data_IF_558799076884
#
_entry.id   IF_558799076884
#
_cell.length_a   1.000
_cell.length_b   1.000
_cell.length_c   1.000
_cell.angle_alpha   90.00
_cell.angle_beta   90.00
_cell.angle_gamma   90.00
#
_symmetry.space_group_name_H-M   'P 1'
#
loop_
_entity.id
_entity.type
_entity.pdbx_description
1 polymer ?
#
# COMPACT_ATOMS: atom_id res chain seq x y z
N UNK A 1 21.65 -13.31 -5.17
CA UNK A 1 22.12 -15.03 -5.68
C UNK A 1 21.91 -14.47 -7.54
N UNK A 2 23.17 -15.56 -8.07
CA UNK A 2 23.57 -15.16 -9.39
C UNK A 2 21.94 -16.38 -9.99
N UNK A 3 21.00 -15.76 -10.44
CA UNK A 3 19.82 -15.89 -11.29
C UNK A 3 18.35 -15.72 -10.57
N UNK A 4 18.83 -15.43 -9.35
CA UNK A 4 17.59 -14.43 -8.79
C UNK A 4 16.72 -13.47 -9.73
N UNK A 5 16.02 -13.00 -8.67
CA UNK A 5 14.79 -11.79 -9.20
C UNK A 5 16.19 -11.13 -9.06
N UNK A 6 15.77 -9.97 -10.45
CA UNK A 6 16.19 -8.64 -10.80
C UNK A 6 15.08 -7.75 -10.44
N UNK A 7 15.85 -6.48 -9.06
CA UNK A 7 15.00 -5.59 -8.90
C UNK A 7 15.17 -4.18 -9.76
N UNK A 8 13.98 -4.07 -9.92
CA UNK A 8 14.07 -2.89 -11.32
C UNK A 8 14.81 -1.41 -11.08
N UNK A 9 15.89 -1.05 -12.16
CA UNK A 9 16.57 0.17 -11.93
C UNK A 9 17.56 0.14 -11.15
N UNK A 10 18.26 -1.52 -10.85
CA UNK A 10 19.15 -1.61 -10.25
C UNK A 10 20.09 -3.08 -10.30
N UNK A 11 20.99 -3.09 -9.82
CA UNK A 11 22.01 -4.23 -10.25
C UNK A 11 21.68 -5.90 -9.52
N UNK A 12 20.67 -5.27 -8.76
CA UNK A 12 20.50 -6.08 -7.95
C UNK A 12 19.62 -7.67 -8.20
N UNK A 13 20.34 -9.01 -8.13
CA UNK A 13 19.36 -10.21 -7.88
C UNK A 13 19.76 -10.92 -6.97
N UNK A 14 18.28 -11.20 -6.32
CA UNK A 14 17.88 -11.55 -4.83
C UNK A 14 16.81 -12.48 -4.97
N UNK A 15 16.45 -13.54 -3.72
CA UNK A 15 15.30 -14.25 -3.62
C UNK A 15 14.45 -13.55 -3.55
N UNK A 16 13.20 -14.47 -4.38
CA UNK A 16 12.12 -13.78 -4.40
C UNK A 16 11.74 -13.29 -2.88
N UNK A 17 11.59 -13.34 -1.32
CA UNK A 17 11.52 -12.85 -1.00
C UNK A 17 11.86 -11.37 -0.43
N UNK A 18 13.12 -11.38 -0.29
CA UNK A 18 14.08 -9.92 -0.49
C UNK A 18 13.50 -9.02 -1.74
N UNK A 19 13.68 -9.76 -2.72
CA UNK A 19 13.48 -8.90 -3.88
C UNK A 19 11.74 -8.05 -3.91
N UNK A 20 10.97 -8.78 -3.23
CA UNK A 20 9.58 -8.49 -2.98
C UNK A 20 9.39 -7.01 -1.89
N UNK A 21 10.31 -7.40 -0.60
CA UNK A 21 10.32 -6.19 -0.40
C UNK A 21 10.88 -4.74 -0.84
N UNK A 22 11.95 -5.40 -1.58
CA UNK A 22 12.56 -4.33 -2.62
C UNK A 22 11.36 -3.20 -3.41
N UNK A 23 11.18 -4.33 -4.12
CA UNK A 23 10.05 -3.87 -5.00
C UNK A 23 8.94 -2.75 -4.75
N UNK A 24 8.40 -3.76 -3.50
CA UNK A 24 7.32 -3.02 -3.24
C UNK A 24 7.75 -1.66 -1.95
N UNK A 25 8.80 -1.80 -1.82
CA UNK A 25 9.41 -0.44 -1.19
C UNK A 25 9.34 0.48 -2.06
N UNK A 26 9.88 0.34 -3.53
CA UNK A 26 10.45 1.16 -4.33
C UNK A 26 9.22 1.87 -4.83
N UNK A 27 8.09 1.39 -5.52
CA UNK A 27 6.93 1.64 -6.01
C UNK A 27 5.86 1.83 -4.97
N UNK A 28 6.44 1.96 -3.70
CA UNK A 28 5.17 2.63 -2.49
C UNK A 28 5.85 3.93 -2.10
N UNK A 29 7.50 4.24 -2.16
CA UNK A 29 7.91 5.11 -1.66
C UNK A 29 7.44 6.34 -1.26
N UNK A 30 7.19 6.83 -2.30
CA UNK A 30 6.61 8.23 -2.77
C UNK A 30 5.20 8.31 -2.49
N UNK A 31 4.42 7.61 -2.49
CA UNK A 31 3.28 7.55 -2.12
C UNK A 31 2.70 8.50 -3.70
N UNK A 32 3.12 7.57 -4.56
CA UNK A 32 2.71 8.49 -6.05
C UNK A 32 1.97 7.18 -6.70
N UNK A 33 1.93 5.43 -6.32
CA UNK A 33 0.93 4.77 -6.93
C UNK A 33 -0.14 4.99 -6.65
N UNK A 34 -1.08 3.91 -6.96
CA UNK A 34 -2.38 3.89 -7.30
C UNK A 34 -2.93 4.17 -5.63
N UNK A 35 -4.57 4.37 -5.46
CA UNK A 35 -5.43 4.43 -4.01
C UNK A 35 -6.65 3.67 -4.44
N UNK A 36 -7.19 2.98 -3.50
CA UNK A 36 -8.28 2.69 -3.37
C UNK A 36 -9.07 3.34 -1.80
N UNK A 37 -9.97 4.53 -1.67
CA UNK A 37 -10.51 4.70 -0.86
C UNK A 37 -12.29 4.29 -0.51
N UNK A 38 -11.95 3.08 0.38
CA UNK A 38 -13.15 2.40 1.18
C UNK A 38 -13.29 2.82 2.80
N UNK A 39 -13.73 1.87 3.53
CA UNK A 39 -14.08 2.27 4.73
C UNK A 39 -12.34 1.77 5.64
N UNK A 40 -11.94 1.37 4.85
CA UNK A 40 -10.21 1.01 4.88
C UNK A 40 -9.72 1.54 3.97
N UNK A 41 -8.73 2.29 3.89
CA UNK A 41 -7.83 2.83 2.64
C UNK A 41 -6.53 2.01 2.81
N UNK A 42 -5.91 2.22 1.24
CA UNK A 42 -4.77 1.42 0.84
C UNK A 42 -4.52 1.65 -0.84
N UNK A 43 -3.77 1.01 -0.90
CA UNK A 43 -2.79 1.41 -2.46
C UNK A 43 -2.60 -0.47 -2.85
N UNK A 44 -3.50 -0.93 -3.78
CA UNK A 44 -3.62 -2.18 -3.96
C UNK A 44 -2.72 -2.75 -4.95
N UNK A 45 -1.44 -1.61 -5.46
CA UNK A 45 -0.38 -1.80 -6.23
C UNK A 45 0.59 -1.94 -6.10
N UNK A 46 0.48 -2.05 -4.50
CA UNK A 46 1.72 -2.89 -3.48
C UNK A 46 1.59 -4.00 -3.88
N UNK A 47 0.58 -4.57 -4.16
CA UNK A 47 0.82 -6.18 -4.18
C UNK A 47 1.59 -6.82 -5.11
N UNK A 48 2.22 -5.28 -5.99
CA UNK A 48 3.43 -5.92 -7.09
C UNK A 48 4.40 -6.15 -6.57
N UNK A 49 4.97 -5.84 -5.63
CA UNK A 49 6.32 -5.78 -4.65
C UNK A 49 5.98 -8.03 -4.92
N UNK A 50 4.84 -8.45 -4.57
CA UNK A 50 5.30 -9.49 -4.05
C UNK A 50 4.96 -10.68 -5.75
N UNK A 51 3.97 -9.87 -6.66
CA UNK A 51 3.68 -10.71 -8.09
C UNK A 51 4.64 -10.62 -8.97
N UNK A 52 5.73 -9.86 -9.08
CA UNK A 52 6.47 -8.83 -9.80
C UNK A 52 8.08 -9.89 -9.36
N UNK A 53 8.12 -9.90 -8.05
CA UNK A 53 9.22 -10.61 -7.76
C UNK A 53 9.32 -12.33 -7.65
N UNK A 54 7.70 -12.92 -7.47
CA UNK A 54 7.20 -14.72 -7.97
C UNK A 54 7.49 -14.55 -9.40
N UNK A 55 6.67 -13.56 -10.04
CA UNK A 55 7.28 -13.40 -11.63
C UNK A 55 7.88 -13.80 -12.32
N UNK A 56 9.26 -12.95 -11.56
CA UNK A 56 10.61 -13.03 -12.75
C UNK A 56 11.22 -13.93 -12.10
N UNK A 57 11.15 -15.00 -10.66
CA UNK A 57 11.80 -15.66 -10.35
C UNK A 57 10.92 -17.29 -10.66
N UNK A 58 10.11 -17.24 -11.09
CA UNK A 58 9.31 -18.61 -11.61
C UNK A 58 9.38 -18.63 -13.31
N UNK A 59 9.74 -16.95 -13.87
CA UNK A 59 9.76 -16.70 -15.38
C UNK A 59 11.26 -17.65 -15.47
N UNK A 60 12.53 -16.89 -14.73
CA UNK A 60 14.08 -17.25 -14.94
C UNK A 60 14.09 -18.78 -14.58
N UNK A 61 13.64 -19.40 -13.42
CA UNK A 61 13.16 -21.16 -12.90
C UNK A 61 12.72 -21.63 -14.32
N UNK A 62 11.92 -21.34 -15.08
CA UNK A 62 11.52 -21.69 -16.73
C UNK A 62 12.47 -21.87 -17.31
N UNK A 63 13.19 -20.53 -17.96
CA UNK A 63 13.75 -20.75 -18.83
C UNK A 63 15.03 -21.69 -18.70
N UNK A 64 15.25 -21.67 -17.21
CA UNK A 64 16.68 -22.31 -16.78
C UNK A 64 16.30 -24.11 -17.27
N UNK A 65 15.19 -24.43 -17.00
CA UNK A 65 14.57 -25.54 -17.00
C UNK A 65 13.75 -25.83 -18.50
N UNK A 66 14.10 -24.89 -19.70
CA UNK A 66 13.16 -25.22 -20.94
C UNK A 66 11.85 -25.41 -20.76
N UNK A 67 11.31 -24.09 -20.28
CA UNK A 67 9.69 -24.26 -20.05
C UNK A 67 9.49 -22.78 -20.55
N UNK A 68 8.31 -22.57 -20.63
CA UNK A 68 7.74 -21.43 -20.61
C UNK A 68 7.57 -20.68 -19.99
N UNK A 69 8.34 -19.15 -19.59
CA UNK A 69 8.07 -17.93 -19.00
C UNK A 69 6.84 -17.99 -18.55
N UNK A 70 6.30 -17.31 -17.60
CA UNK A 70 5.10 -16.52 -17.45
C UNK A 70 4.50 -14.70 -18.30
N UNK A 71 3.79 -14.99 -19.32
CA UNK A 71 3.74 -13.92 -20.18
C UNK A 71 3.19 -12.03 -19.03
N UNK A 72 3.00 -11.16 -19.57
CA UNK A 72 2.83 -10.13 -19.00
C UNK A 72 0.96 -10.55 -18.61
N UNK A 73 0.12 -10.92 -19.71
CA UNK A 73 -1.15 -11.25 -19.74
C UNK A 73 -1.20 -11.76 -17.85
N UNK A 74 -0.53 -12.92 -17.74
CA UNK A 74 -0.69 -13.78 -16.60
C UNK A 74 -0.27 -12.51 -15.01
N UNK A 75 0.39 -12.23 -15.42
CA UNK A 75 0.83 -10.95 -14.44
C UNK A 75 -0.38 -10.48 -14.06
N UNK A 76 -0.30 -9.48 -15.05
CA UNK A 76 -1.91 -8.38 -15.19
C UNK A 76 -2.87 -9.20 -14.15
N UNK A 77 -3.86 -10.30 -14.64
CA UNK A 77 -4.60 -11.55 -14.20
C UNK A 77 -4.45 -11.79 -12.60
N UNK A 78 -2.95 -11.68 -12.38
CA UNK A 78 -2.68 -11.78 -10.97
C UNK A 78 -2.32 -10.49 -9.59
N UNK A 79 -2.47 -9.20 -11.04
CA UNK A 79 -2.65 -8.45 -10.78
C UNK A 79 -4.42 -7.40 -10.21
N UNK A 80 -4.96 -8.13 -10.53
CA UNK A 80 -6.84 -7.98 -10.68
C UNK A 80 -6.85 -8.53 -9.58
N UNK A 81 -6.54 -9.80 -9.93
CA UNK A 81 -7.03 -10.71 -8.12
C UNK A 81 -6.20 -10.20 -6.99
N UNK A 82 -5.43 -9.66 -6.59
CA UNK A 82 -4.80 -9.28 -5.37
C UNK A 82 -5.25 -7.68 -5.16
N UNK A 83 -5.51 -6.78 -6.40
CA UNK A 83 -6.84 -5.73 -6.27
C UNK A 83 -7.93 -6.02 -5.62
N UNK A 84 -8.43 -7.11 -6.02
CA UNK A 84 -9.82 -7.48 -6.12
C UNK A 84 -9.66 -7.81 -4.16
N UNK A 85 -8.70 -8.97 -4.13
CA UNK A 85 -9.26 -9.56 -2.45
C UNK A 85 -8.74 -8.11 -1.40
N UNK A 86 -7.75 -7.54 -1.83
CA UNK A 86 -7.76 -6.16 -0.93
C UNK A 86 -8.73 -5.47 -0.97
N UNK A 87 -9.23 -4.86 -2.13
CA UNK A 87 -10.16 -3.76 -2.31
C UNK A 87 -11.46 -4.07 -1.91
N UNK A 88 -12.01 -5.25 -1.88
CA UNK A 88 -13.28 -6.14 -1.31
C UNK A 88 -13.17 -5.99 -0.18
N UNK A 89 -12.02 -6.19 0.42
CA UNK A 89 -12.21 -6.65 2.10
C UNK A 89 -12.01 -5.34 2.44
N UNK A 90 -11.68 -3.76 2.03
CA UNK A 90 -11.56 -2.94 2.86
C UNK A 90 -12.70 -2.15 2.57
N UNK A 91 -13.74 -3.11 1.58
CA UNK A 91 -15.16 -1.65 1.48
C UNK A 91 -16.04 -1.62 2.68
N UNK A 92 -15.83 -2.68 3.76
CA UNK A 92 -16.52 -2.55 4.98
C UNK A 92 -16.00 -3.22 5.97
N UNK A 93 -14.96 -3.44 6.04
CA UNK A 93 -14.25 -3.63 7.18
C UNK A 93 -12.55 -2.85 7.27
N UNK A 94 -13.06 -1.94 8.66
CA UNK A 94 -11.75 -0.74 8.90
C UNK A 94 -11.07 -1.21 9.81
N UNK A 95 -9.82 -1.23 9.26
CA UNK A 95 -8.93 -1.43 10.71
C UNK A 95 -7.98 -0.73 11.26
N UNK A 96 -8.22 0.40 10.78
CA UNK A 96 -7.52 1.87 11.06
C UNK A 96 -9.11 1.86 12.69
N UNK A 97 -9.96 1.84 12.53
CA UNK A 97 -10.93 1.70 13.95
C UNK A 97 -10.76 0.72 14.84
N UNK A 98 -10.02 -0.33 13.96
CA UNK A 98 -8.98 -1.24 15.67
C UNK A 98 -7.37 -0.98 15.72
N UNK A 99 -6.97 -0.12 15.37
CA UNK A 99 -5.71 0.19 15.57
C UNK A 99 -4.41 -0.69 14.65
N UNK A 100 -5.11 -1.26 13.82
CA UNK A 100 -4.23 -1.80 12.89
C UNK A 100 -3.98 -1.61 11.52
N UNK A 101 -3.12 -1.60 10.55
CA UNK A 101 -2.87 -0.76 9.64
C UNK A 101 -2.99 -1.55 8.09
N UNK A 102 -3.34 -0.81 7.75
CA UNK A 102 -3.69 -1.81 6.12
C UNK A 102 -2.87 -2.34 5.69
N UNK A 103 -1.72 -2.60 5.57
CA UNK A 103 -0.74 -3.63 4.80
C UNK A 103 -1.29 -5.06 5.25
N UNK A 104 -2.24 -5.01 6.36
CA UNK A 104 -2.21 -6.20 6.06
C UNK A 104 -3.17 -6.91 5.11
N UNK A 105 -3.86 -5.93 4.51
CA UNK A 105 -4.76 -6.59 3.53
C UNK A 105 -3.56 -6.89 1.92
N UNK A 106 -2.59 -6.10 2.05
CA UNK A 106 -1.31 -6.19 1.04
C UNK A 106 -0.64 -7.44 1.45
N UNK A 107 -0.75 -8.38 2.51
CA UNK A 107 -0.22 -9.27 3.30
C UNK A 107 -1.16 -10.63 2.34
N UNK A 108 -2.01 -10.06 3.05
CA UNK A 108 -3.78 -10.89 2.74
C UNK A 108 -3.33 -11.08 1.31
N UNK A 109 -3.41 -10.49 0.42
CA UNK A 109 -3.96 -10.61 -0.90
C UNK A 109 -2.68 -10.92 -1.70
N UNK A 110 -1.58 -10.21 -1.20
CA UNK A 110 -0.19 -11.09 -1.62
C UNK A 110 -0.22 -12.45 -1.98
N UNK A 111 -0.06 -13.05 -0.48
CA UNK A 111 -0.51 -14.35 0.12
C UNK A 111 -0.85 -15.27 -0.54
N UNK A 112 -2.61 -15.16 -0.61
CA UNK A 112 -3.43 -15.87 -1.51
C UNK A 112 -2.64 -16.04 -3.12
N UNK A 113 -1.99 -14.82 -3.60
CA UNK A 113 -2.26 -15.02 -4.97
C UNK A 113 -0.59 -15.68 -5.04
N UNK A 114 -0.06 -14.81 -4.56
CA UNK A 114 1.61 -15.89 -4.93
C UNK A 114 1.28 -17.37 -4.43
N UNK A 115 0.56 -17.81 -3.43
CA UNK A 115 0.63 -18.92 -3.15
C UNK A 115 0.10 -19.94 -4.67
N UNK A 116 -1.14 -19.22 -5.20
CA UNK A 116 -1.08 -19.58 -6.42
C UNK A 116 -0.29 -19.21 -7.48
N UNK A 117 0.33 -18.34 -7.93
CA UNK A 117 1.46 -18.47 -8.76
C UNK A 117 2.51 -19.36 -8.64
N UNK A 118 2.93 -19.87 -6.93
CA UNK A 118 3.93 -21.15 -6.83
C UNK A 118 3.33 -22.23 -7.24
N UNK A 119 2.02 -22.40 -7.96
CA UNK A 119 1.52 -23.83 -7.93
C UNK A 119 0.78 -24.78 -6.73
N UNK A 120 0.51 -23.53 -5.59
CA UNK A 120 -0.22 -24.11 -4.58
C UNK A 120 -1.47 -24.73 -4.89
N UNK A 121 -2.18 -26.10 -4.38
CA UNK A 121 -3.60 -26.04 -4.73
C UNK A 121 -4.66 -25.45 -3.83
N UNK A 122 -5.77 -25.65 -4.28
CA UNK A 122 -6.76 -25.41 -2.57
C UNK A 122 -6.32 -25.53 -1.29
N UNK A 123 -5.54 -26.18 -0.62
CA UNK A 123 -5.67 -26.47 0.79
C UNK A 123 -3.95 -25.75 0.93
N UNK A 124 -3.30 -25.78 -0.01
CA UNK A 124 -2.23 -24.54 0.36
C UNK A 124 -2.39 -23.39 0.00
N UNK A 125 -3.26 -22.76 -0.52
CA UNK A 125 -3.82 -21.46 -0.55
C UNK A 125 -4.51 -20.85 1.17
N UNK A 126 -5.54 -21.71 1.58
CA UNK A 126 -5.97 -21.69 2.85
C UNK A 126 -5.05 -21.84 3.75
N UNK A 127 -4.13 -22.44 3.45
CA UNK A 127 -3.22 -22.98 4.88
C UNK A 127 -2.38 -21.83 5.12
N UNK A 128 -1.67 -20.83 3.48
CA UNK A 128 -1.20 -19.51 3.65
C UNK A 128 -1.89 -18.66 3.81
N UNK A 129 -3.09 -18.11 3.62
CA UNK A 129 -4.08 -17.15 4.22
C UNK A 129 -4.26 -17.53 5.54
N UNK A 130 -4.80 -18.42 6.25
CA UNK A 130 -4.93 -18.68 7.13
C UNK A 130 -3.43 -18.01 8.17
N UNK A 131 -2.34 -18.66 7.73
CA UNK A 131 -0.82 -18.16 8.49
C UNK A 131 -0.72 -16.73 8.52
N UNK A 132 -1.29 -16.25 7.28
CA UNK A 132 -1.58 -14.61 6.88
C UNK A 132 -2.35 -13.82 7.79
N UNK A 133 -3.40 -14.78 8.57
CA UNK A 133 -4.28 -13.54 9.29
C UNK A 133 -3.77 -14.38 10.48
N UNK A 134 -3.36 -14.99 10.67
CA UNK A 134 -2.69 -15.25 12.71
C UNK A 134 -1.46 -14.31 12.71
N UNK A 135 -0.83 -13.89 11.54
CA UNK A 135 0.86 -13.58 11.52
C UNK A 135 0.22 -11.57 12.24
N UNK A 136 -1.62 -11.30 11.73
CA UNK A 136 -1.67 -9.94 12.74
C UNK A 136 -1.33 -8.71 12.08
N UNK A 137 -1.91 -7.80 12.08
CA UNK A 137 -1.66 -6.35 11.92
C UNK A 137 -0.56 -5.82 12.28
N UNK A 138 1.01 -4.99 11.69
CA UNK A 138 1.31 -4.16 12.11
C UNK A 138 -0.06 -3.03 13.03
N UNK A 139 1.19 -2.62 13.51
CA UNK A 139 0.45 -1.00 14.27
C UNK A 139 0.47 0.21 13.46
N UNK A 140 -0.03 1.16 13.30
CA UNK A 140 -0.38 2.28 12.29
C UNK A 140 0.15 3.90 12.73
N UNK A 141 1.15 3.39 14.80
CA UNK A 141 1.40 4.71 14.86
C UNK A 141 2.46 5.65 13.95
N UNK A 142 3.53 4.88 13.01
CA UNK A 142 4.32 5.42 12.21
C UNK A 142 3.21 6.34 11.00
N UNK A 143 2.17 6.65 11.17
CA UNK A 143 1.58 7.60 10.33
C UNK A 143 0.47 7.95 10.11
N UNK A 144 0.66 8.03 12.06
CA UNK A 144 -0.02 8.92 12.72
C UNK A 144 0.94 10.35 13.16
N UNK A 145 0.85 11.55 13.73
CA UNK A 145 1.31 12.49 14.58
C UNK A 145 1.84 12.08 15.88
N UNK A 146 2.16 12.14 17.41
CA UNK A 146 3.13 13.12 16.73
C UNK A 146 4.53 11.76 16.20
N UNK A 147 4.41 10.68 15.71
CA UNK A 147 5.19 9.89 15.36
C UNK A 147 5.49 9.24 14.05
N UNK A 148 4.46 10.20 13.04
CA UNK A 148 4.80 10.16 11.59
C UNK A 148 6.20 9.59 10.96
N UNK A 149 6.43 8.55 10.54
CA UNK A 149 7.87 8.41 9.71
C UNK A 149 7.98 7.59 8.76
N UNK A 150 9.22 7.25 8.08
CA UNK A 150 9.64 6.80 7.00
C UNK A 150 9.37 5.54 6.98
N UNK A 151 8.89 4.63 8.31
CA UNK A 151 8.00 2.98 8.01
C UNK A 151 6.60 3.04 6.86
N UNK A 152 6.37 4.63 7.04
CA UNK A 152 4.65 4.50 6.30
C UNK A 152 5.03 3.87 4.94
N UNK A 153 6.37 4.42 4.06
CA UNK A 153 7.05 3.64 2.30
C UNK A 153 7.32 2.71 2.37
N UNK A 154 7.56 1.70 3.81
CA UNK A 154 8.10 1.13 3.51
C UNK A 154 7.22 -0.55 3.94
N UNK A 155 6.10 -0.06 4.50
CA UNK A 155 5.57 -0.87 5.48
C UNK A 155 4.83 -2.07 4.86
N UNK A 156 4.20 -1.68 3.49
CA UNK A 156 3.96 -2.11 2.17
C UNK A 156 5.01 -3.69 1.59
N UNK A 157 5.69 -2.98 1.68
CA UNK A 157 7.02 -3.93 0.81
C UNK A 157 7.25 -4.98 1.85
N UNK A 158 7.29 -4.14 3.56
CA UNK A 158 7.59 -5.53 4.41
C UNK A 158 6.42 -6.75 4.32
N UNK A 159 5.29 -5.94 4.29
CA UNK A 159 4.12 -7.06 3.77
C UNK A 159 3.93 -8.03 2.84
N UNK A 160 4.70 -7.77 1.61
CA UNK A 160 5.01 -8.63 0.57
C UNK A 160 5.78 -9.15 0.26
N UNK A 161 6.98 -8.73 1.25
CA UNK A 161 8.25 -9.98 1.99
C UNK A 161 7.28 -11.13 3.05
N UNK A 162 6.90 -10.71 3.59
CA UNK A 162 6.20 -11.58 4.67
C UNK A 162 5.18 -12.70 3.80
N UNK A 163 4.04 -11.90 3.11
CA UNK A 163 3.09 -12.74 2.37
C UNK A 163 4.17 -13.57 1.12
N UNK A 164 5.37 -13.67 0.59
CA UNK A 164 6.14 -14.61 -0.16
C UNK A 164 6.32 -15.50 0.51
N UNK A 165 6.90 -15.24 2.07
CA UNK A 165 7.12 -15.90 2.81
C UNK A 165 6.20 -17.08 3.21
N UNK A 166 5.28 -16.75 3.72
CA UNK A 166 4.01 -17.66 3.57
C UNK A 166 3.61 -18.65 2.51
N UNK A 167 3.91 -17.70 1.55
CA UNK A 167 3.13 -18.81 0.19
C UNK A 167 4.52 -20.25 -0.14
N UNK A 168 5.64 -19.80 -0.19
CA UNK A 168 7.15 -21.06 0.08
C UNK A 168 6.65 -21.83 0.74
N UNK A 169 6.01 -20.83 2.13
CA UNK A 169 6.37 -22.28 3.28
C UNK A 169 4.78 -23.65 2.98
N UNK A 170 3.71 -22.86 2.68
CA UNK A 170 2.72 -23.32 2.45
C UNK A 170 3.35 -24.49 0.99
N UNK A 171 3.43 -24.21 0.14
CA UNK A 171 3.75 -24.76 -1.05
C UNK A 171 5.05 -25.58 -0.93
N UNK A 172 6.21 -24.84 -0.38
CA UNK A 172 7.57 -25.88 -0.46
C UNK A 172 7.92 -26.79 1.20
N UNK A 173 7.09 -26.31 1.61
CA UNK A 173 7.48 -26.78 3.24
C UNK A 173 5.81 -28.13 3.80
N UNK A 174 4.70 -27.75 3.15
CA UNK A 174 3.56 -28.11 3.70
C UNK A 174 3.50 -27.99 5.07
N UNK A 175 3.62 -26.80 5.84
CA UNK A 175 3.02 -26.54 6.71
C UNK A 175 1.85 -26.37 7.29
N UNK A 176 1.05 -27.07 8.40
CA UNK A 176 -0.19 -26.97 8.69
C UNK A 176 -0.47 -25.97 9.09
N UNK A 177 -1.74 -26.06 8.52
CA UNK A 177 -3.09 -24.79 8.59
C UNK A 177 -3.43 -24.93 9.58
N UNK A 178 -4.31 -23.57 9.55
CA UNK A 178 -5.39 -23.31 10.74
C UNK A 178 -6.98 -23.00 10.16
N UNK A 179 -7.57 -23.47 10.23
CA UNK A 179 -9.02 -23.71 9.87
C UNK A 179 -9.75 -22.76 10.47
N UNK A 180 -9.55 -22.19 11.82
CA UNK A 180 -10.09 -21.69 12.60
C UNK A 180 -9.82 -19.83 12.82
N UNK A 181 -8.83 -19.95 11.88
CA UNK A 181 -7.59 -18.31 12.55
C UNK A 181 -8.02 -17.61 12.19
N UNK A 182 -9.72 -16.78 11.77
CA UNK A 182 -10.08 -16.12 12.12
C UNK A 182 -11.29 -16.16 13.66
N UNK A 183 -12.19 -17.21 13.30
CA UNK A 183 -13.24 -17.75 14.53
C UNK A 183 -12.73 -18.38 15.49
N UNK A 184 -11.69 -19.00 16.11
CA UNK A 184 -11.38 -19.51 17.00
C UNK A 184 -11.91 -19.05 18.53
N UNK A 185 -12.46 -19.19 18.72
CA UNK A 185 -12.89 -18.69 20.48
C UNK A 185 -11.48 -17.94 21.31
N UNK A 186 -12.07 -16.59 22.11
CA UNK A 186 -10.56 -16.26 22.69
C UNK A 186 -9.37 -15.89 22.00
N UNK A 187 -8.99 -16.70 20.63
CA UNK A 187 -7.91 -16.64 19.92
C UNK A 187 -7.76 -16.58 18.61
N UNK A 188 -8.98 -16.31 17.68
CA UNK A 188 -8.77 -16.13 16.50
C UNK A 188 -9.23 -14.57 16.38
N UNK A 189 -8.66 -14.28 15.14
CA UNK A 189 -8.62 -13.10 14.64
C UNK A 189 -9.79 -12.13 15.15
N UNK A 190 -10.84 -12.49 15.17
CA UNK A 190 -11.85 -11.88 15.41
C UNK A 190 -11.99 -11.20 16.62
N UNK A 191 -12.08 -11.77 17.20
CA UNK A 191 -11.89 -11.78 18.83
C UNK A 191 -10.94 -10.89 19.32
N UNK A 192 -9.97 -11.45 19.17
CA UNK A 192 -7.98 -10.68 19.49
C UNK A 192 -7.79 -9.57 18.95
N UNK A 193 -8.40 -8.80 17.84
CA UNK A 193 -7.87 -7.54 16.88
C UNK A 193 -9.13 -7.33 16.45
N UNK A 194 -10.05 -7.87 16.26
CA UNK A 194 -11.37 -7.26 15.37
C UNK A 194 -12.71 -7.15 16.52
N UNK A 195 -12.69 -6.51 17.22
CA UNK A 195 -13.54 -6.42 18.58
C UNK A 195 -14.96 -7.49 18.62
N UNK A 196 -14.06 -8.80 18.49
CA UNK A 196 -15.36 -9.82 18.12
C UNK A 196 -16.30 -10.07 17.26
N UNK A 197 -16.18 -9.22 15.81
CA UNK A 197 -16.99 -8.96 14.55
C UNK A 197 -16.47 -9.90 13.31
N UNK A 198 -17.04 -10.20 12.75
CA UNK A 198 -16.77 -10.95 11.65
C UNK A 198 -16.47 -10.04 10.31
N UNK A 199 -15.74 -10.24 9.21
CA UNK A 199 -15.69 -9.28 8.11
C UNK A 199 -17.05 -9.43 7.10
N UNK A 200 -17.63 -8.94 6.79
CA UNK A 200 -18.75 -7.97 5.89
C UNK A 200 -18.49 -8.16 4.45
N UNK A 201 -19.32 -8.09 3.45
CA UNK A 201 -18.95 -8.26 2.21
C UNK A 201 -20.05 -7.68 1.76
N UNK A 202 -19.96 -6.19 0.52
CA UNK A 202 -21.02 -6.22 0.34
C UNK A 202 -21.57 -6.85 -1.25
N UNK A 203 -19.97 -7.50 -1.25
CA UNK A 203 -20.28 -8.03 -2.84
C UNK A 203 -19.52 -9.25 -3.32
N UNK A 204 -19.29 -9.80 -4.24
CA UNK A 204 -18.55 -11.19 -4.62
C UNK A 204 -17.12 -10.55 -5.22
N UNK A 205 -16.29 -11.13 -5.42
CA UNK A 205 -15.07 -10.87 -5.80
C UNK A 205 -15.19 -11.03 -7.90
N UNK A 206 -14.74 -10.07 -8.30
CA UNK A 206 -14.57 -9.82 -9.31
C UNK A 206 -13.34 -9.05 -10.16
N UNK A 207 -13.70 -7.65 -10.63
CA UNK A 207 -12.85 -7.15 -11.01
C UNK A 207 -12.98 -5.48 -10.95
N UNK A 208 -13.67 -5.25 -10.08
CA UNK A 208 -14.47 -4.01 -9.58
C UNK A 208 -13.46 -3.36 -9.11
N UNK A 209 -12.43 -3.68 -7.82
CA UNK A 209 -11.60 -2.42 -7.49
C UNK A 209 -10.57 -1.87 -8.85
N UNK A 210 -10.19 -3.13 -9.67
CA UNK A 210 -8.85 -2.45 -10.75
C UNK A 210 -9.90 -1.55 -11.60
N UNK A 211 -11.16 -2.01 -12.05
CA UNK A 211 -11.56 -0.93 -12.90
C UNK A 211 -11.93 0.24 -12.42
N UNK A 212 -12.03 0.46 -11.22
CA UNK A 212 -12.35 1.77 -9.97
C UNK A 212 -11.47 2.25 -9.27
N UNK A 213 -9.76 2.07 -9.96
CA UNK A 213 -8.68 2.46 -9.24
C UNK A 213 -8.55 3.89 -9.22
N UNK A 214 -7.98 3.86 -8.40
CA UNK A 214 -7.76 5.48 -8.23
C UNK A 214 -6.44 5.90 -8.87
N UNK A 215 -5.78 6.70 -9.31
CA UNK A 215 -4.77 6.95 -10.26
C UNK A 215 -4.16 8.65 -9.85
N UNK A 216 -3.20 8.42 -8.84
CA UNK A 216 -2.12 10.34 -9.16
C UNK A 216 -1.40 10.37 -10.06
N UNK A 217 -1.90 11.37 -11.00
CA UNK A 217 -1.58 11.30 -11.94
C UNK A 217 -0.32 12.63 -11.94
N UNK A 218 -0.95 13.84 -11.19
CA UNK A 218 -0.35 15.30 -11.26
C UNK A 218 0.46 15.52 -10.01
N UNK A 219 0.39 15.04 -9.06
CA UNK A 219 1.09 15.02 -7.81
C UNK A 219 1.22 14.03 -7.30
N UNK A 220 2.43 14.12 -5.97
CA UNK A 220 3.04 12.90 -4.93
C UNK A 220 2.45 13.49 -3.93
N UNK A 221 1.04 13.68 -3.93
CA UNK A 221 0.59 14.06 -2.49
C UNK A 221 -0.48 12.62 -2.13
N UNK A 222 -0.48 12.79 -0.58
CA UNK A 222 -1.75 11.67 -0.05
C UNK A 222 -3.19 12.39 -0.66
N UNK A 223 -3.68 11.17 -0.94
CA UNK A 223 -4.63 11.17 -1.80
C UNK A 223 -5.80 12.40 -1.57
N UNK A 224 -6.23 12.63 -0.21
CA UNK A 224 -7.24 13.33 0.23
C UNK A 224 -6.72 14.59 0.13
N UNK A 225 -5.57 15.17 -0.42
CA UNK A 225 -5.08 16.72 -0.38
C UNK A 225 -5.23 16.39 -2.04
N UNK A 226 -4.93 15.97 -3.18
CA UNK A 226 -5.60 16.10 -4.39
C UNK A 226 -6.16 16.76 -5.30
N UNK A 227 -7.60 16.76 -4.40
CA UNK A 227 -8.24 17.86 -5.23
C UNK A 227 -7.84 19.45 -4.32
N UNK A 228 -7.27 19.37 -3.19
CA UNK A 228 -6.91 20.81 -2.69
C UNK A 228 -5.43 21.69 -3.17
N UNK A 229 -4.79 20.17 -3.60
CA UNK A 229 -3.60 20.93 -4.56
C UNK A 229 -3.91 21.22 -6.28
N UNK A 230 -5.15 20.65 -6.72
CA UNK A 230 -5.48 21.26 -7.95
C UNK A 230 -5.97 22.36 -7.61
N UNK A 231 -6.70 23.03 -6.71
CA UNK A 231 -7.34 24.33 -6.43
C UNK A 231 -6.32 24.95 -6.36
N UNK A 232 -5.04 24.48 -5.45
CA UNK A 232 -4.27 25.47 -5.00
C UNK A 232 -3.12 26.08 -6.72
N UNK A 233 -3.09 24.87 -7.01
CA UNK A 233 -2.75 24.98 -8.48
C UNK A 233 -3.31 26.20 -9.71
N UNK A 234 -4.65 26.24 -9.74
CA UNK A 234 -5.11 27.31 -9.81
C UNK A 234 -5.28 28.47 -9.88
N UNK A 235 -5.50 28.56 -8.06
CA UNK A 235 -5.00 29.76 -7.18
C UNK A 235 -3.82 30.68 -7.60
N UNK A 236 -2.34 30.19 -8.09
CA UNK A 236 -1.46 30.56 -7.59
C UNK A 236 -1.42 31.46 -8.68
N UNK A 237 -1.80 31.64 -9.55
CA UNK A 237 -1.87 32.80 -10.77
C UNK A 237 -2.12 34.30 -9.75
N UNK A 238 -3.44 33.97 -9.30
CA UNK A 238 -4.23 34.99 -8.56
C UNK A 238 -3.38 35.38 -7.05
N UNK A 239 -2.60 34.50 -6.76
CA UNK A 239 -2.16 34.76 -5.16
C UNK A 239 -0.76 35.04 -5.09
N UNK A 240 0.30 34.56 -6.23
CA UNK A 240 1.88 34.57 -5.97
C UNK A 240 2.31 35.90 -6.03
N UNK A 241 1.58 36.67 -6.31
CA UNK A 241 2.15 38.16 -5.88
C UNK A 241 1.33 39.42 -5.44
N UNK A 242 0.52 38.52 -4.30
CA UNK A 242 0.29 38.59 -2.83
C UNK A 242 -0.03 38.08 -1.89
N UNK A 243 1.43 36.87 -2.00
CA UNK A 243 1.32 36.50 -0.54
C UNK A 243 1.47 36.72 0.67
N UNK A 244 1.59 37.81 1.03
CA UNK A 244 2.36 39.08 1.94
C UNK A 244 0.44 39.85 2.10
N UNK A 245 -0.43 39.23 1.67
CA UNK A 245 -1.26 40.27 1.78
C UNK A 245 -2.78 39.19 2.17
N UNK A 246 -2.22 37.92 2.25
CA UNK A 246 -3.08 37.03 2.35
C UNK A 246 -3.42 36.74 4.19
N UNK A 247 -4.87 37.13 4.41
CA UNK A 247 -5.12 37.27 6.06
C UNK A 247 -5.40 35.57 6.22
N UNK A 248 -6.14 34.91 5.58
CA UNK A 248 -6.64 33.61 5.75
C UNK A 248 -7.11 32.54 4.39
N UNK A 249 -6.69 31.46 4.24
CA UNK A 249 -6.87 30.27 3.59
C UNK A 249 -7.93 29.40 4.29
N UNK A 250 -8.86 29.22 3.42
CA UNK A 250 -10.10 28.12 4.26
C UNK A 250 -9.89 27.23 3.32
N UNK A 251 -9.83 25.75 4.04
CA UNK A 251 -9.92 24.61 3.07
C UNK A 251 -11.14 23.85 3.48
N UNK A 252 -12.06 23.77 2.88
CA UNK A 252 -12.98 22.30 3.13
C UNK A 252 -12.83 21.40 2.59
N UNK A 253 -12.69 20.53 3.60
CA UNK A 253 -12.39 19.10 3.28
C UNK A 253 -13.52 17.68 4.00
N UNK A 254 -13.48 16.78 3.49
CA UNK A 254 -14.06 15.54 3.87
C UNK A 254 -13.52 15.12 5.13
N UNK A 255 -14.13 14.46 6.20
CA UNK A 255 -13.69 13.83 7.32
C UNK A 255 -12.63 12.73 7.46
N UNK A 256 -12.29 12.39 6.44
CA UNK A 256 -10.99 11.71 6.22
C UNK A 256 -9.76 12.77 5.68
N UNK A 257 -9.93 13.79 5.30
CA UNK A 257 -8.50 14.50 4.79
C UNK A 257 -8.57 15.14 6.20
N UNK A 258 -9.41 16.11 6.69
CA UNK A 258 -9.30 16.31 8.50
C UNK A 258 -8.31 15.32 9.42
N UNK A 259 -9.04 13.95 9.27
CA UNK A 259 -8.50 12.95 10.42
C UNK A 259 -7.11 12.61 9.97
N UNK A 260 -6.44 12.54 8.70
CA UNK A 260 -5.18 11.90 8.19
C UNK A 260 -4.10 13.05 8.58
N UNK A 261 -4.67 14.20 7.83
CA UNK A 261 -3.80 15.36 6.74
C UNK A 261 -4.03 16.36 7.13
N UNK A 262 -4.51 16.64 8.43
CA UNK A 262 -4.67 17.93 8.75
C UNK A 262 -4.05 17.95 9.85
N UNK A 263 -2.75 18.96 9.91
CA UNK A 263 -1.40 18.84 10.76
C UNK A 263 -1.16 20.92 11.01
N UNK A 264 -0.78 21.13 12.68
CA UNK A 264 -0.85 22.32 12.89
C UNK A 264 0.81 22.50 13.61
N UNK A 265 1.49 23.10 13.52
CA UNK A 265 2.52 23.58 13.95
C UNK A 265 3.71 22.92 13.28
N UNK A 266 5.25 22.88 13.59
CA UNK A 266 6.59 22.59 12.93
C UNK A 266 6.07 20.92 12.28
N UNK A 267 6.62 21.00 11.09
CA UNK A 267 6.48 19.45 10.26
C UNK A 267 7.89 19.20 10.17
N UNK A 268 8.13 17.99 10.96
CA UNK A 268 9.61 17.58 11.44
C UNK A 268 10.90 17.06 10.47
N UNK A 269 9.57 16.01 9.15
CA UNK A 269 10.27 15.30 8.15
C UNK A 269 9.60 15.36 6.90
N UNK A 270 10.05 14.40 5.65
CA UNK A 270 9.34 14.67 4.35
C UNK A 270 8.41 14.04 4.17
N UNK A 271 7.59 13.00 5.12
CA UNK A 271 6.77 12.35 5.92
C UNK A 271 6.09 12.95 6.27
N UNK A 272 6.41 13.73 7.02
CA UNK A 272 5.35 14.85 7.66
C UNK A 272 4.47 16.20 6.80
N UNK A 273 5.23 16.53 5.62
CA UNK A 273 5.00 17.46 4.57
C UNK A 273 4.08 16.56 3.99
N UNK A 274 4.81 15.64 2.95
CA UNK A 274 3.43 15.12 2.61
C UNK A 274 1.94 14.09 2.73
N UNK A 275 1.75 14.51 4.11
CA UNK A 275 0.97 13.89 5.05
C UNK A 275 0.46 15.44 5.54
N UNK A 276 0.75 16.54 5.34
CA UNK A 276 0.31 17.57 5.91
C UNK A 276 -0.82 18.53 4.78
N UNK A 277 -2.30 18.56 4.47
CA UNK A 277 -2.94 19.13 3.78
C UNK A 277 -2.71 20.77 3.35
N UNK A 278 -2.47 21.25 4.55
CA UNK A 278 -1.89 22.80 4.93
C UNK A 278 -0.39 23.15 4.05
N UNK A 279 0.55 21.93 3.86
CA UNK A 279 1.58 22.21 3.55
C UNK A 279 1.64 22.05 1.76
N UNK A 280 0.50 20.90 1.58
CA UNK A 280 0.52 20.53 -0.08
C UNK A 280 -0.16 21.77 -0.90
N UNK A 281 -0.74 22.56 -0.24
CA UNK A 281 -1.58 23.54 -0.29
C UNK A 281 -0.76 24.48 -0.60
N UNK A 282 -0.30 24.90 0.28
CA UNK A 282 1.03 26.17 0.27
C UNK A 282 1.98 26.35 -0.35
N UNK A 283 2.75 24.78 -0.34
CA UNK A 283 3.34 24.91 -1.77
C UNK A 283 3.23 24.95 -3.11
N UNK A 284 2.22 24.46 -3.80
CA UNK A 284 1.55 25.21 -5.22
C UNK A 284 1.19 26.73 -5.05
N UNK A 285 0.06 27.12 -3.99
CA UNK A 285 0.28 28.59 -3.74
C UNK A 285 1.14 30.01 -3.93
N UNK A 286 2.55 29.02 -3.34
CA UNK A 286 3.55 30.21 -3.40
C UNK A 286 4.71 29.50 -4.84
N UNK A 287 4.45 28.96 -5.46
CA UNK A 287 5.36 27.76 -6.65
C UNK A 287 5.28 27.83 -7.58
N UNK A 288 3.61 27.18 -7.81
CA UNK A 288 3.06 27.02 -9.15
C UNK A 288 3.13 25.47 -9.40
N UNK A 289 3.62 25.04 -8.05
CA UNK A 289 4.57 23.26 -8.27
C UNK A 289 3.91 22.80 -7.35
N UNK A 290 3.99 21.29 -7.43
CA UNK A 290 4.42 19.87 -6.51
C UNK A 290 4.81 18.75 -6.88
N UNK A 291 6.28 18.95 -6.59
CA UNK A 291 6.69 17.84 -6.89
C UNK A 291 7.53 16.94 -5.85
N UNK A 292 8.05 15.94 -6.00
CA UNK A 292 8.52 15.01 -4.63
C UNK A 292 9.81 16.10 -3.64
N UNK A 293 10.87 16.66 -4.90
CA UNK A 293 11.73 17.42 -4.02
C UNK A 293 11.13 18.31 -2.90
N UNK A 294 10.10 19.24 -3.45
CA UNK A 294 9.46 20.24 -2.70
C UNK A 294 9.04 19.72 -0.82
N UNK A 295 8.72 18.41 -0.74
CA UNK A 295 9.04 18.03 0.87
C UNK A 295 10.53 18.00 1.67
N UNK A 296 11.28 18.25 0.62
CA UNK A 296 12.84 18.37 1.12
C UNK A 296 13.02 19.64 1.91
N UNK A 297 14.02 19.31 3.29
CA UNK A 297 14.47 20.02 4.15
C UNK A 297 14.80 21.84 3.81
N UNK A 298 15.33 21.77 2.59
CA UNK A 298 15.46 22.83 1.54
C UNK A 298 14.42 23.83 1.21
N UNK A 299 13.93 23.22 0.56
CA UNK A 299 11.93 23.87 0.41
C UNK A 299 11.30 24.25 1.47
N UNK A 300 11.22 23.46 2.74
CA UNK A 300 10.83 23.64 3.82
C UNK A 300 11.35 24.90 4.94
N UNK A 301 12.35 25.24 4.44
CA UNK A 301 13.10 26.23 5.00
C UNK A 301 12.37 27.98 4.53
N UNK A 302 11.80 27.87 3.57
CA UNK A 302 11.43 29.06 3.38
C UNK A 302 10.10 29.33 4.17
N UNK A 303 10.33 31.09 5.18
CA UNK A 303 9.41 30.84 6.59
C UNK A 303 8.22 31.02 6.42
#
# INVERSE_FOLDING_TARGET
MVGGVRVPGTSHELDPVQAAFAIGTQIRWLDFNDTWLAAEWGHPSDNLGSILAVGDYLSRKAEREGRTPLDMGQVLRYAIKAHEIQGIYALQNSFNRVGLDHVILVRLASTAVTTHMLGGDKDAIISAVAHSWIDNGALRTYRHAPNTGPRKSWAAGDACRRAVTHALNAVDRGVVGYPSALSAKTWGFYDVAFKGKAFEFERPFGSYVMENVLFKISYPAEFHAQTAVECAMRLHAEVALRLDQIERIEIETQEAGARIIDKTGPLANYADRDHCIQYMVAVPLIFGRLVAADYGDAVAADP
#
